data_IF_888109758244
#
_entry.id   IF_888109758244
#
_cell.length_a   1.000
_cell.length_b   1.000
_cell.length_c   1.000
_cell.angle_alpha   90.00
_cell.angle_beta   90.00
_cell.angle_gamma   90.00
#
_symmetry.space_group_name_H-M   'P 1'
#
loop_
_entity.id
_entity.type
_entity.pdbx_description
1 polymer ?
#
# COMPACT_ATOMS: atom_id res chain seq x y z
N UNK A 1 9.98 3.31 26.02
CA UNK A 1 10.68 4.81 25.55
C UNK A 1 9.71 5.35 25.13
N UNK A 2 9.87 6.80 25.37
CA UNK A 2 8.73 7.45 25.21
C UNK A 2 9.19 7.46 23.28
N UNK A 3 7.74 7.46 22.60
CA UNK A 3 8.02 7.31 21.19
C UNK A 3 7.70 9.30 20.84
N UNK A 4 7.73 9.15 19.51
CA UNK A 4 7.70 10.79 18.94
C UNK A 4 6.69 11.31 19.34
N UNK A 5 7.04 12.86 19.86
CA UNK A 5 5.78 14.26 19.93
C UNK A 5 5.38 14.52 18.44
N UNK A 6 4.02 14.42 18.42
CA UNK A 6 3.51 14.87 17.72
C UNK A 6 3.13 14.75 16.62
N UNK A 7 3.12 13.20 16.31
CA UNK A 7 2.71 12.18 15.38
C UNK A 7 1.18 12.97 14.46
N UNK A 8 1.14 12.74 13.36
CA UNK A 8 0.19 13.06 12.56
C UNK A 8 -0.58 12.22 12.11
N UNK A 9 -0.25 10.89 11.73
CA UNK A 9 -0.77 9.52 11.44
C UNK A 9 -0.01 8.43 11.71
N UNK A 10 -0.27 7.44 12.08
CA UNK A 10 0.67 6.09 11.96
C UNK A 10 0.55 5.49 10.67
N UNK A 11 1.70 4.92 10.32
CA UNK A 11 2.23 3.99 9.36
C UNK A 11 3.26 3.25 9.47
N UNK A 12 2.76 1.93 9.40
CA UNK A 12 3.78 1.04 9.85
C UNK A 12 3.84 -0.21 8.62
N UNK A 13 5.19 0.10 7.97
CA UNK A 13 5.81 -1.80 7.41
C UNK A 13 5.36 -2.64 7.51
N UNK A 14 5.89 -3.95 6.93
CA UNK A 14 6.38 -5.23 8.11
C UNK A 14 7.16 -5.35 8.47
N UNK A 15 8.11 -4.35 8.87
CA UNK A 15 9.57 -4.44 9.94
C UNK A 15 9.84 -2.85 10.34
N UNK A 16 9.30 -2.03 9.98
CA UNK A 16 9.89 -0.75 10.48
C UNK A 16 8.39 0.01 10.06
N UNK A 17 8.60 0.72 11.30
CA UNK A 17 7.51 2.21 11.46
C UNK A 17 8.08 3.41 11.00
N UNK A 18 7.25 4.70 10.62
CA UNK A 18 8.00 4.89 10.13
C UNK A 18 6.61 6.55 9.91
N UNK A 19 5.81 7.10 10.47
CA UNK A 19 5.31 8.12 10.90
C UNK A 19 5.62 9.74 10.97
N UNK A 20 4.95 10.02 9.95
CA UNK A 20 5.13 11.63 9.86
C UNK A 20 4.93 12.66 11.01
N UNK A 21 5.64 13.26 11.16
CA UNK A 21 5.50 14.12 11.91
C UNK A 21 4.57 15.80 12.10
N UNK A 22 4.07 16.01 13.36
CA UNK A 22 3.08 17.38 12.88
C UNK A 22 4.13 19.11 12.23
N UNK A 23 5.25 18.81 12.52
CA UNK A 23 6.48 19.65 11.96
C UNK A 23 7.09 19.30 10.78
N UNK A 24 6.00 18.41 10.16
CA UNK A 24 6.29 17.81 8.51
C UNK A 24 7.65 17.04 8.55
N UNK A 25 8.54 16.62 9.41
CA UNK A 25 9.78 15.63 9.06
C UNK A 25 9.25 14.61 9.57
N UNK A 26 10.23 13.25 9.65
CA UNK A 26 9.49 12.03 9.62
C UNK A 26 10.62 11.36 10.21
N UNK A 27 10.50 10.47 11.61
CA UNK A 27 11.29 9.57 12.30
C UNK A 27 10.74 7.70 11.79
N UNK A 28 12.06 7.31 11.72
CA UNK A 28 11.66 5.77 11.21
C UNK A 28 12.46 5.17 12.81
N UNK A 29 11.78 3.94 12.41
CA UNK A 29 12.35 2.72 13.67
C UNK A 29 12.32 1.26 13.00
N UNK A 30 12.91 0.26 13.47
CA UNK A 30 12.93 -1.34 13.27
C UNK A 30 13.92 -1.65 12.25
N UNK A 31 13.61 -2.60 11.13
CA UNK A 31 14.62 -3.47 10.46
C UNK A 31 15.63 -2.16 9.59
N UNK A 32 16.26 -2.29 8.71
CA UNK A 32 17.08 -1.09 7.97
C UNK A 32 18.54 -1.66 6.87
N UNK A 33 18.29 -3.13 6.79
CA UNK A 33 19.22 -3.80 6.25
C UNK A 33 19.11 -3.27 4.96
N UNK A 34 18.45 -2.66 4.35
CA UNK A 34 17.69 -2.38 3.40
C UNK A 34 17.97 -0.64 3.22
N UNK A 35 17.97 -0.13 4.12
CA UNK A 35 17.95 1.35 4.01
C UNK A 35 16.82 1.90 4.37
N UNK A 36 16.17 0.93 4.48
CA UNK A 36 14.02 1.86 4.35
C UNK A 36 14.15 2.86 5.71
N UNK A 37 14.99 2.87 6.91
CA UNK A 37 15.04 4.12 7.66
C UNK A 37 15.40 5.52 7.15
N UNK A 38 15.90 5.18 6.09
CA UNK A 38 16.31 6.73 5.28
C UNK A 38 17.39 7.75 5.87
N UNK A 39 17.81 7.39 7.03
CA UNK A 39 18.52 8.02 7.53
C UNK A 39 20.54 7.74 7.79
N UNK A 40 20.28 7.26 6.04
CA UNK A 40 22.13 6.90 5.32
C UNK A 40 22.76 6.22 5.49
N UNK A 41 22.01 4.99 7.16
CA UNK A 41 22.35 3.90 7.19
C UNK A 41 22.31 2.46 6.64
N UNK A 42 22.67 1.50 6.88
CA UNK A 42 21.67 0.51 6.98
C UNK A 42 21.72 -0.44 8.26
N UNK A 43 21.88 0.13 9.54
CA UNK A 43 21.80 -0.51 10.96
C UNK A 43 20.09 -0.32 11.25
N UNK A 44 19.75 -1.26 12.18
CA UNK A 44 18.22 -1.41 12.38
C UNK A 44 18.48 -0.41 13.93
N UNK A 45 17.33 0.18 13.72
CA UNK A 45 17.17 1.36 15.21
C UNK A 45 16.16 0.75 16.32
N UNK A 46 15.65 0.48 17.45
CA UNK A 46 14.77 0.27 18.46
C UNK A 46 14.47 1.28 18.77
N UNK A 47 14.88 2.66 18.26
CA UNK A 47 14.17 4.01 18.59
C UNK A 47 14.43 5.02 17.34
N UNK A 48 13.65 6.08 17.23
CA UNK A 48 13.30 6.37 16.27
C UNK A 48 14.04 7.27 15.76
N UNK A 49 14.93 7.13 14.54
CA UNK A 49 15.64 8.03 13.97
C UNK A 49 15.13 8.86 12.66
N UNK A 50 15.67 9.92 12.38
CA UNK A 50 15.19 11.24 11.44
C UNK A 50 15.68 10.48 10.20
N UNK A 51 15.00 11.03 9.76
CA UNK A 51 14.70 11.01 7.86
C UNK A 51 15.67 11.86 7.11
N UNK A 52 16.80 11.47 6.50
CA UNK A 52 17.97 12.48 5.79
C UNK A 52 17.07 13.73 5.39
N UNK A 53 17.03 14.48 4.79
CA UNK A 53 17.31 15.35 4.10
C UNK A 53 15.74 15.68 3.45
N UNK A 54 14.78 15.17 4.26
CA UNK A 54 12.77 15.08 4.05
C UNK A 54 12.50 16.05 4.98
N UNK A 55 11.75 17.23 4.56
CA UNK A 55 10.64 17.97 4.86
C UNK A 55 9.72 18.32 4.13
N UNK A 56 8.69 18.62 4.82
CA UNK A 56 7.24 18.67 3.74
C UNK A 56 6.83 17.43 3.57
N UNK A 57 6.78 16.62 4.53
CA UNK A 57 5.81 15.77 3.52
C UNK A 57 4.53 15.78 4.07
N UNK A 58 3.65 15.14 3.24
CA UNK A 58 2.51 15.16 3.08
C UNK A 58 1.74 13.55 3.84
N UNK A 59 1.83 12.96 2.79
CA UNK A 59 1.36 11.41 2.92
C UNK A 59 2.73 10.23 2.83
N UNK A 60 2.45 9.35 3.65
CA UNK A 60 3.66 8.03 3.79
C UNK A 60 3.02 6.97 3.33
N UNK A 61 4.07 5.68 2.63
CA UNK A 61 3.30 4.78 2.71
C UNK A 61 4.79 3.44 2.99
N UNK A 62 4.34 2.93 4.14
CA UNK A 62 5.56 2.04 4.89
C UNK A 62 5.31 0.47 4.03
N UNK A 63 6.19 0.10 3.32
CA UNK A 63 5.96 -1.28 2.71
C UNK A 63 6.84 -2.64 3.46
N UNK A 64 7.46 -3.39 2.55
CA UNK A 64 8.15 -4.65 3.72
C UNK A 64 9.47 -4.51 4.06
N UNK A 65 9.99 -3.49 2.46
CA UNK A 65 11.33 -2.94 3.13
C UNK A 65 11.91 -1.56 2.31
N UNK A 66 10.70 -1.01 2.19
CA UNK A 66 11.18 0.19 1.33
C UNK A 66 9.86 1.21 2.51
N UNK A 67 10.18 2.51 1.85
CA UNK A 67 9.67 3.69 2.05
C UNK A 67 9.23 4.56 1.28
N UNK A 68 7.96 5.19 1.10
CA UNK A 68 7.14 6.23 0.17
C UNK A 68 6.92 7.51 0.72
N UNK A 69 7.47 8.69 0.21
CA UNK A 69 6.21 9.83 1.06
C UNK A 69 5.93 10.81 -0.02
N UNK A 70 4.82 11.42 0.07
CA UNK A 70 4.67 12.83 -0.68
C UNK A 70 4.87 13.90 -0.35
N UNK A 71 5.56 14.59 -1.10
CA UNK A 71 5.98 16.16 -0.20
C UNK A 71 4.26 16.85 -1.08
N UNK A 72 4.29 18.00 0.36
CA UNK A 72 3.16 18.78 0.40
C UNK A 72 3.73 19.74 -0.74
N UNK A 73 4.37 20.33 -1.20
CA UNK A 73 4.50 22.02 -1.53
C UNK A 73 4.54 21.66 -3.30
N UNK A 74 4.89 20.39 -3.86
CA UNK A 74 4.20 19.90 -5.51
C UNK A 74 3.81 18.77 -5.85
N UNK A 75 3.83 18.03 -4.80
CA UNK A 75 3.04 16.89 -4.73
C UNK A 75 4.36 15.41 -5.36
N UNK A 76 5.58 16.14 -5.34
CA UNK A 76 6.58 14.81 -6.01
C UNK A 76 6.78 14.08 -5.10
N UNK A 77 7.37 12.89 -5.52
CA UNK A 77 7.41 11.43 -4.30
C UNK A 77 8.92 11.28 -4.30
N UNK A 78 9.40 11.01 -2.60
CA UNK A 78 10.42 10.93 -2.14
C UNK A 78 10.64 8.96 -1.73
N UNK A 79 11.14 8.18 -2.39
CA UNK A 79 11.26 6.56 -2.27
C UNK A 79 12.62 6.23 -1.46
N UNK A 80 12.85 5.26 -0.53
CA UNK A 80 13.74 4.49 -0.10
C UNK A 80 14.12 3.68 0.22
N UNK A 81 15.13 2.80 0.64
CA UNK A 81 15.31 1.46 1.22
C UNK A 81 15.60 0.30 0.00
N UNK A 82 15.14 -0.58 -0.01
CA UNK A 82 15.20 -1.73 -0.63
C UNK A 82 14.72 -0.96 -2.69
N UNK A 83 15.43 -1.80 -3.36
CA UNK A 83 15.37 -1.16 -4.66
C UNK A 83 15.58 -2.34 -6.04
N UNK A 84 15.27 -3.39 -5.55
CA UNK A 84 15.40 -4.59 -6.37
C UNK A 84 14.75 -4.92 -7.48
N UNK A 85 13.60 -4.61 -7.53
CA UNK A 85 12.61 -4.78 -8.21
C UNK A 85 12.15 -3.59 -8.93
N UNK A 86 12.69 -1.89 -8.69
CA UNK A 86 12.37 -0.86 -9.23
C UNK A 86 11.42 -0.35 -8.12
N UNK A 87 11.07 -0.21 -7.20
CA UNK A 87 9.93 0.04 -6.02
C UNK A 87 10.18 1.20 -5.92
N UNK A 88 11.63 2.18 -5.86
CA UNK A 88 11.95 3.26 -5.69
C UNK A 88 11.63 4.08 -6.63
N UNK A 89 10.92 3.56 -8.06
CA UNK A 89 10.46 4.64 -9.01
C UNK A 89 11.91 5.52 -9.73
N UNK A 90 12.61 4.99 -9.28
CA UNK A 90 13.79 6.16 -9.76
C UNK A 90 14.71 5.77 -10.98
N UNK A 91 14.03 4.75 -12.25
CA UNK A 91 14.70 4.61 -13.22
C UNK A 91 16.26 3.40 -12.64
N UNK A 92 16.47 2.97 -11.33
CA UNK A 92 17.12 1.88 -10.87
C UNK A 92 16.97 0.73 -10.45
N UNK A 93 17.38 -0.50 -9.98
CA UNK A 93 17.51 -0.71 -9.47
C UNK A 93 18.17 -1.10 -7.83
N UNK A 94 19.62 0.00 -7.46
CA UNK A 94 20.24 0.07 -6.31
C UNK A 94 19.19 1.00 -5.54
N UNK A 95 19.45 0.15 -4.01
CA UNK A 95 18.52 0.77 -2.46
C UNK A 95 19.14 1.89 -2.47
N UNK A 96 18.13 2.74 -1.53
CA UNK A 96 18.86 3.95 -1.69
C UNK A 96 18.45 4.20 0.11
N UNK A 97 19.56 4.23 0.77
CA UNK A 97 19.45 4.56 2.30
C UNK A 97 18.90 5.85 2.70
N UNK A 98 19.08 6.87 2.11
CA UNK A 98 18.31 8.64 1.98
C UNK A 98 16.99 8.52 0.93
N UNK A 99 16.27 9.25 0.81
CA UNK A 99 15.43 9.60 0.53
C UNK A 99 15.75 10.48 -0.95
N UNK A 100 14.92 8.94 -2.10
CA UNK A 100 15.49 8.95 -3.74
C UNK A 100 14.22 10.11 -4.45
N UNK A 101 14.51 10.97 -5.09
CA UNK A 101 13.32 11.48 -6.26
C UNK A 101 12.84 10.17 -7.39
N UNK A 102 11.49 10.45 -7.12
CA UNK A 102 10.38 9.05 -8.26
C UNK A 102 10.93 9.88 -9.37
N UNK A 103 11.00 9.67 -10.28
CA UNK A 103 11.37 10.12 -11.86
C UNK A 103 9.81 10.44 -12.61
N UNK A 104 9.45 11.62 -12.52
CA UNK A 104 8.46 12.58 -13.57
C UNK A 104 7.45 12.76 -12.72
N UNK A 105 7.45 11.67 -10.82
CA UNK A 105 6.12 12.26 -10.65
C UNK A 105 6.06 13.69 -9.73
N UNK A 106 4.86 14.41 -9.81
CA UNK A 106 4.30 15.25 -9.72
C UNK A 106 2.96 15.36 -9.18
N UNK A 107 2.15 15.66 -8.53
CA UNK A 107 1.47 16.03 -8.33
C UNK A 107 0.38 15.06 -7.54
N UNK A 108 1.04 14.27 -6.86
CA UNK A 108 0.89 13.45 -5.83
C UNK A 108 -0.02 13.48 -4.46
N UNK A 109 -1.45 13.60 -4.59
CA UNK A 109 -1.91 13.41 -3.21
C UNK A 109 -2.14 12.09 -2.51
N UNK A 110 -1.75 11.36 -2.93
CA UNK A 110 -1.55 9.66 -2.06
C UNK A 110 -0.52 8.97 -2.16
N UNK A 111 -0.18 8.20 -1.69
CA UNK A 111 1.00 7.19 -1.99
C UNK A 111 1.32 5.85 -1.27
N UNK A 112 1.37 4.90 -1.75
CA UNK A 112 1.16 3.49 -1.11
C UNK A 112 2.43 2.29 -1.50
N UNK A 113 3.45 2.15 -0.49
CA UNK A 113 4.25 0.75 -0.49
C UNK A 113 4.27 -0.71 0.00
N UNK A 114 3.54 -1.53 -1.03
CA UNK A 114 3.85 -2.48 -1.17
C UNK A 114 4.58 -3.62 -0.62
N UNK A 115 5.27 -5.12 -1.23
CA UNK A 115 6.02 -6.10 -0.96
C UNK A 115 7.31 -5.16 -1.45
N UNK A 116 6.94 -5.18 -2.81
CA UNK A 116 7.72 -5.19 -4.17
C UNK A 116 7.41 -4.23 -5.03
N UNK A 117 6.36 -3.09 -4.90
CA UNK A 117 5.82 -1.83 -5.63
C UNK A 117 5.37 -0.85 -5.08
N UNK A 118 5.10 0.04 -5.63
CA UNK A 118 4.67 1.21 -4.93
C UNK A 118 3.96 1.87 -5.94
N UNK A 119 2.60 2.50 -5.36
CA UNK A 119 1.46 3.60 -6.33
C UNK A 119 1.16 4.51 -5.76
N UNK A 120 0.67 5.65 -6.48
CA UNK A 120 0.32 6.71 -6.23
C UNK A 120 -0.88 6.94 -6.62
N UNK A 121 -1.45 7.99 -6.02
CA UNK A 121 -2.84 8.73 -6.82
C UNK A 121 -2.49 10.07 -7.03
N UNK A 122 -3.01 11.32 -8.14
CA UNK A 122 -2.65 12.06 -8.84
C UNK A 122 -3.84 12.89 -8.78
N UNK A 123 -3.72 14.39 -8.66
CA UNK A 123 -4.44 15.81 -8.22
C UNK A 123 -5.85 14.98 -9.22
N UNK A 124 -5.60 14.60 -10.56
CA UNK A 124 -6.37 13.78 -11.85
C UNK A 124 -7.11 12.77 -11.23
N UNK A 125 -6.96 12.41 -10.30
CA UNK A 125 -7.48 11.16 -10.41
C UNK A 125 -6.98 10.17 -10.81
N UNK A 126 -5.84 10.27 -11.53
CA UNK A 126 -5.31 9.29 -11.87
C UNK A 126 -4.46 8.27 -11.50
N UNK A 127 -3.80 6.85 -11.32
CA UNK A 127 -2.87 6.06 -10.46
C UNK A 127 -1.52 6.10 -11.94
N UNK A 128 -0.98 6.21 -10.41
CA UNK A 128 0.93 5.68 -11.25
C UNK A 128 1.63 4.72 -10.55
N UNK A 129 1.48 3.52 -11.14
CA UNK A 129 2.36 2.15 -10.45
C UNK A 129 3.79 1.93 -10.67
N UNK A 130 4.91 1.64 -10.01
CA UNK A 130 6.46 0.98 -10.15
C UNK A 130 7.05 0.38 -9.65
N UNK A 131 7.94 -0.61 -10.03
CA UNK A 131 8.25 -1.96 -9.34
C UNK A 131 7.75 -3.25 -9.62
N UNK A 132 7.60 -4.38 -8.96
CA UNK A 132 7.65 -5.81 -9.89
C UNK A 132 6.05 -5.54 -10.27
N UNK A 133 5.70 -6.33 -11.49
CA UNK A 133 4.10 -6.80 -12.32
C UNK A 133 4.22 -7.89 -12.41
N UNK A 134 5.18 -8.90 -11.15
CA UNK A 134 5.12 -10.85 -11.44
C UNK A 134 3.62 -11.31 -11.35
N UNK A 135 2.53 -10.41 -10.77
CA UNK A 135 1.51 -10.78 -10.83
C UNK A 135 0.27 -9.73 -10.55
N UNK A 136 1.03 -8.65 -11.49
CA UNK A 136 -0.19 -7.98 -12.04
C UNK A 136 -0.68 -6.50 -11.30
N UNK A 137 0.24 -6.36 -10.16
CA UNK A 137 -0.19 -5.57 -9.12
C UNK A 137 0.30 -4.26 -9.33
N UNK A 138 1.02 -3.47 -10.76
CA UNK A 138 0.81 -2.64 -10.79
C UNK A 138 -0.38 -1.92 -11.95
N UNK A 139 -1.35 -2.76 -12.27
CA UNK A 139 -2.49 -2.79 -12.97
C UNK A 139 -2.59 -2.24 -14.45
N UNK A 140 -1.60 -2.13 -14.77
CA UNK A 140 -1.01 -1.14 -16.02
C UNK A 140 -0.95 -2.45 -17.46
N UNK A 141 -1.46 -3.70 -17.33
CA UNK A 141 -1.06 -4.52 -18.08
C UNK A 141 -0.13 -5.13 -19.00
N UNK A 142 1.03 -4.93 -18.10
CA UNK A 142 2.03 -5.21 -19.17
C UNK A 142 3.33 -4.93 -17.73
N UNK A 143 4.87 -5.39 -18.07
CA UNK A 143 5.60 -6.04 -17.23
C UNK A 143 5.85 -5.26 -16.05
N UNK A 144 6.89 -5.00 -15.55
CA UNK A 144 7.30 -4.53 -14.16
C UNK A 144 8.11 -3.36 -14.72
N UNK A 145 7.58 -2.04 -14.02
CA UNK A 145 8.44 -0.80 -14.41
C UNK A 145 9.65 0.43 -13.26
N UNK A 146 10.65 0.16 -13.67
CA UNK A 146 11.34 1.24 -13.04
C UNK A 146 10.87 2.30 -12.32
N UNK A 147 10.12 3.13 -13.16
CA UNK A 147 9.61 4.38 -12.90
C UNK A 147 8.20 4.18 -13.19
N UNK A 148 7.46 5.43 -12.36
CA UNK A 148 5.82 5.63 -12.59
C UNK A 148 5.34 5.50 -14.19
N UNK A 149 4.32 4.19 -14.03
CA UNK A 149 3.79 3.56 -15.38
C UNK A 149 2.00 4.29 -14.77
N UNK A 150 1.17 4.29 -15.97
CA UNK A 150 -0.36 5.18 -15.63
C UNK A 150 -0.71 3.63 -15.46
N UNK A 151 -1.95 3.76 -14.44
CA UNK A 151 -2.40 2.21 -13.80
C UNK A 151 -3.64 2.28 -15.40
N UNK A 152 -4.25 0.99 -15.52
CA UNK A 152 -5.22 0.77 -16.51
C UNK A 152 -6.35 1.23 -16.41
N UNK A 153 -7.11 2.56 -17.02
CA UNK A 153 -8.39 2.40 -16.55
C UNK A 153 -8.46 3.17 -15.26
N UNK A 154 -8.16 3.71 -14.25
CA UNK A 154 -8.11 4.19 -13.03
C UNK A 154 -8.06 5.38 -13.44
N UNK A 155 -9.63 6.08 -13.17
CA UNK A 155 -9.75 7.71 -13.09
C UNK A 155 -10.66 7.60 -11.78
N UNK A 156 -10.43 9.03 -11.44
CA UNK A 156 -11.48 9.63 -10.00
C UNK A 156 -11.10 8.69 -8.64
N UNK A 157 -9.36 8.23 -8.67
CA UNK A 157 -9.46 7.53 -7.65
C UNK A 157 -9.19 9.11 -6.31
N UNK A 158 -9.63 7.98 -4.90
CA UNK A 158 -9.24 9.29 -3.56
C UNK A 158 -8.26 9.06 -3.27
N UNK A 159 -7.81 7.64 -2.92
CA UNK A 159 -6.89 6.68 -2.06
C UNK A 159 -6.71 5.65 -2.73
N UNK A 160 -5.35 5.44 -2.62
CA UNK A 160 -4.75 3.97 -3.20
C UNK A 160 -3.70 3.37 -2.05
N UNK A 161 -4.43 1.90 -2.14
CA UNK A 161 -3.30 1.26 -1.05
C UNK A 161 -3.03 -0.10 -1.87
N UNK A 162 -1.80 -0.41 -1.12
CA UNK A 162 -1.36 -1.53 -1.29
C UNK A 162 -0.80 -2.74 -0.65
N UNK A 163 -1.16 -3.90 -1.08
CA UNK A 163 -0.50 -5.42 -0.39
C UNK A 163 0.17 -6.19 -0.56
N UNK A 164 0.91 -7.43 -0.40
CA UNK A 164 1.76 -8.02 -0.72
C UNK A 164 1.88 -8.18 -2.75
N UNK A 165 1.12 -8.42 -2.78
CA UNK A 165 0.89 -8.16 -4.22
C UNK A 165 -0.53 -8.10 -5.04
N UNK A 166 -0.68 -7.11 -4.39
CA UNK A 166 -2.00 -6.42 -5.18
C UNK A 166 -2.21 -5.27 -5.12
N UNK A 167 -3.05 -4.46 -5.27
CA UNK A 167 -3.26 -3.15 -5.23
C UNK A 167 -4.95 -2.73 -5.16
N UNK A 168 -5.13 -2.19 -4.07
CA UNK A 168 -6.99 -1.43 -4.16
C UNK A 168 -6.81 0.29 -4.02
N UNK A 169 -7.55 0.65 -5.20
CA UNK A 169 -8.29 2.12 -4.89
C UNK A 169 -9.32 2.50 -4.27
N UNK A 170 -10.00 3.29 -4.01
CA UNK A 170 -10.49 3.91 -3.65
C UNK A 170 -11.39 5.01 -4.58
N UNK A 171 -12.93 5.14 -5.23
CA UNK A 171 -13.22 5.79 -6.48
C UNK A 171 -14.04 7.12 -5.29
N UNK A 172 -14.37 8.34 -6.10
CA UNK A 172 -15.30 9.57 -5.93
C UNK A 172 -16.25 8.89 -6.09
N UNK A 173 -16.70 8.14 -6.27
CA UNK A 173 -18.50 7.74 -6.46
C UNK A 173 -18.66 6.72 -5.05
N UNK A 174 -17.35 6.82 -4.38
CA UNK A 174 -17.47 5.54 -3.74
C UNK A 174 -17.96 4.02 -3.45
N UNK A 175 -16.91 4.08 -5.06
CA UNK A 175 -16.52 2.52 -5.33
C UNK A 175 -15.11 2.47 -5.11
N UNK A 176 -15.21 0.71 -5.12
CA UNK A 176 -13.56 0.07 -4.90
C UNK A 176 -13.34 -0.22 -6.52
N UNK A 177 -11.37 -0.03 -6.50
CA UNK A 177 -11.28 -1.52 -7.58
C UNK A 177 -9.74 -1.96 -6.92
N UNK A 178 -9.70 -3.30 -7.17
CA UNK A 178 -8.45 -4.20 -6.41
C UNK A 178 -7.96 -4.25 -8.09
N UNK A 179 -6.80 -5.00 -8.06
CA UNK A 179 -5.97 -5.32 -8.48
C UNK A 179 -4.70 -6.31 -8.24
N UNK A 180 -3.91 -7.34 -8.92
CA UNK A 180 -3.00 -8.20 -8.71
C UNK A 180 -3.18 -9.66 -8.54
N UNK A 181 -2.76 -10.06 -7.50
CA UNK A 181 -2.81 -11.28 -7.20
C UNK A 181 -4.19 -11.78 -6.22
N UNK A 182 -4.92 -12.96 -6.39
CA UNK A 182 -6.44 -12.93 -5.77
C UNK A 182 -6.87 -14.73 -5.20
N UNK A 183 -5.09 -14.74 -4.82
CA UNK A 183 -5.45 -16.41 -3.93
C UNK A 183 -6.20 -16.57 -3.60
N UNK A 184 -6.49 -15.54 -2.42
CA UNK A 184 -7.54 -15.69 -1.16
C UNK A 184 -8.73 -15.05 -1.13
N UNK A 185 -9.33 -14.37 -2.31
CA UNK A 185 -9.93 -13.74 -2.79
C UNK A 185 -9.94 -12.01 -2.36
N UNK A 186 -8.36 -11.78 -2.12
CA UNK A 186 -8.30 -10.37 -1.43
C UNK A 186 -8.70 -8.94 -1.98
N UNK A 187 -9.29 -9.81 -3.84
CA UNK A 187 -9.39 -8.54 -4.88
C UNK A 187 -11.15 -8.24 -4.33
N UNK A 188 -11.73 -8.98 -3.78
CA UNK A 188 -12.97 -8.90 -3.53
C UNK A 188 -14.23 -8.90 -4.63
N UNK A 189 -13.64 -10.11 -5.83
CA UNK A 189 -14.46 -9.95 -6.91
C UNK A 189 -15.39 -10.24 -6.66
N UNK A 190 -16.23 -10.80 -5.91
CA UNK A 190 -17.56 -11.30 -5.77
C UNK A 190 -17.48 -12.91 -6.23
N UNK A 191 -16.54 -13.25 -7.17
CA UNK A 191 -16.39 -15.16 -7.62
C UNK A 191 -15.59 -15.55 -7.10
N UNK A 192 -16.00 -16.77 -6.66
CA UNK A 192 -15.35 -18.01 -6.28
C UNK A 192 -13.75 -17.83 -6.60
N UNK A 193 -13.01 -18.64 -6.14
CA UNK A 193 -11.33 -18.67 -6.17
C UNK A 193 -11.27 -19.36 -7.31
N UNK A 194 -10.90 -18.56 -8.45
CA UNK A 194 -10.69 -19.58 -9.56
C UNK A 194 -9.37 -19.37 -9.66
N UNK A 195 -8.58 -20.76 -9.31
CA UNK A 195 -7.55 -21.31 -9.32
C UNK A 195 -6.33 -21.05 -10.31
N UNK A 196 -7.23 -20.99 -11.63
CA UNK A 196 -6.43 -20.80 -13.13
C UNK A 196 -6.71 -18.84 -13.04
N UNK A 197 -6.88 -18.06 -12.87
CA UNK A 197 -6.56 -16.97 -13.21
C UNK A 197 -6.05 -16.52 -11.81
N UNK A 198 -4.90 -16.66 -11.25
CA UNK A 198 -4.19 -16.15 -10.06
C UNK A 198 -3.55 -14.96 -9.72
N UNK A 199 -3.57 -13.94 -11.14
CA UNK A 199 -3.90 -12.60 -11.25
C UNK A 199 -4.52 -11.93 -11.95
N UNK A 200 -4.64 -10.88 -11.80
CA UNK A 200 -5.61 -9.47 -12.33
C UNK A 200 -4.77 -7.98 -12.62
N UNK A 201 -4.38 -8.32 -13.92
CA UNK A 201 -2.82 -7.65 -14.36
C UNK A 201 -3.68 -6.27 -14.69
N UNK A 202 -4.70 -6.21 -14.38
CA UNK A 202 -5.91 -4.43 -14.50
C UNK A 202 -6.73 -4.12 -13.69
N UNK A 203 -7.44 -3.09 -13.28
CA UNK A 203 -8.21 -2.55 -12.13
C UNK A 203 -9.70 -3.18 -12.40
N UNK A 204 -10.11 -3.38 -11.27
CA UNK A 204 -11.43 -3.94 -11.47
C UNK A 204 -12.43 -4.02 -10.28
N UNK A 205 -13.97 -3.98 -10.21
CA UNK A 205 -14.83 -3.44 -8.97
C UNK A 205 -14.64 -4.33 -8.37
N UNK A 206 -14.60 -4.07 -6.98
CA UNK A 206 -15.12 -4.93 -5.84
C UNK A 206 -16.36 -4.91 -6.14
N UNK A 207 -16.97 -6.34 -5.61
CA UNK A 207 -17.90 -6.83 -6.14
C UNK A 207 -18.98 -6.65 -4.34
N UNK A 208 -20.24 -6.12 -4.95
CA UNK A 208 -21.10 -5.73 -3.48
C UNK A 208 -20.93 -4.56 -2.72
N UNK A 209 -19.94 -3.53 -3.21
CA UNK A 209 -19.65 -3.07 -2.18
C UNK A 209 -19.66 -1.26 -2.96
N UNK A 210 -20.80 -0.45 -2.13
CA UNK A 210 -20.79 1.00 -2.42
C UNK A 210 -20.47 1.33 -0.87
N UNK A 211 -20.68 2.73 -1.24
CA UNK A 211 -19.99 3.56 -0.09
C UNK A 211 -18.22 3.15 0.62
N UNK A 212 -17.32 3.05 -0.10
CA UNK A 212 -16.40 2.67 0.61
C UNK A 212 -15.92 3.92 0.58
N UNK A 213 -15.09 3.94 2.12
CA UNK A 213 -14.90 5.74 2.20
C UNK A 213 -13.19 5.17 2.69
N UNK A 214 -12.73 4.67 2.96
CA UNK A 214 -11.18 4.04 2.92
C UNK A 214 -10.91 2.41 2.62
N UNK A 215 -10.38 2.13 2.01
CA UNK A 215 -9.41 0.83 1.68
C UNK A 215 -8.15 0.83 2.56
N UNK A 216 -7.87 -0.64 2.83
CA UNK A 216 -6.85 -1.31 3.60
C UNK A 216 -6.29 -2.42 3.02
N UNK A 217 -5.33 -2.74 2.72
CA UNK A 217 -4.20 -3.95 1.70
C UNK A 217 -3.83 -4.74 3.17
N UNK A 218 -3.66 -5.44 3.29
CA UNK A 218 -2.91 -6.64 4.35
C UNK A 218 -1.37 -6.79 3.20
N UNK A 219 -0.14 -6.19 4.04
CA UNK A 219 0.65 -6.57 3.73
C UNK A 219 1.63 -7.92 3.96
N UNK A 220 0.88 -8.69 4.35
CA UNK A 220 1.49 -10.07 5.17
C UNK A 220 2.36 -11.24 4.04
N UNK A 221 3.14 -11.67 4.38
CA UNK A 221 3.53 -12.66 3.09
C UNK A 221 2.46 -13.48 3.06
N UNK A 222 2.48 -14.42 1.26
CA UNK A 222 1.30 -15.65 0.86
C UNK A 222 1.58 -16.92 2.16
N UNK A 223 2.53 -16.64 2.69
CA UNK A 223 2.60 -18.14 3.43
C UNK A 223 1.69 -18.46 4.54
N UNK A 224 1.33 -17.21 5.10
CA UNK A 224 0.89 -16.48 6.79
C UNK A 224 -0.61 -16.44 6.09
N UNK A 225 -1.16 -17.01 4.93
CA UNK A 225 -2.92 -16.44 4.99
C UNK A 225 -3.22 -14.79 5.40
N UNK A 226 -1.81 -14.19 4.85
CA UNK A 226 -2.30 -12.47 5.90
C UNK A 226 -2.75 -11.93 4.14
N UNK A 227 -3.25 -11.97 3.51
CA UNK A 227 -3.44 -11.40 2.19
C UNK A 227 -5.21 -11.09 2.60
N UNK A 228 -5.65 -9.86 2.85
CA UNK A 228 -6.86 -9.83 3.12
C UNK A 228 -7.32 -8.36 2.87
N UNK A 229 -8.11 -7.64 2.57
CA UNK A 229 -8.88 -6.30 2.35
C UNK A 229 -9.62 -6.21 3.38
N UNK A 230 -9.52 -4.69 4.12
CA UNK A 230 -10.62 -4.17 4.97
C UNK A 230 -10.94 -2.99 4.23
N UNK A 231 -12.68 -2.83 4.23
CA UNK A 231 -13.04 -1.04 3.79
C UNK A 231 -14.03 -0.70 5.43
N UNK A 232 -14.19 0.31 5.25
CA UNK A 232 -14.14 1.26 6.29
C UNK A 232 -15.45 1.97 5.08
N UNK A 233 -16.62 1.81 5.90
CA UNK A 233 -18.10 2.57 5.02
C UNK A 233 -18.56 3.35 5.04
N UNK A 234 -19.19 4.38 4.60
CA UNK A 234 -19.54 6.06 4.77
C UNK A 234 -20.10 6.19 6.03
N UNK A 235 -21.15 4.77 6.32
CA UNK A 235 -21.68 5.05 7.46
C UNK A 235 -20.98 4.44 8.74
N UNK A 236 -19.95 4.01 8.76
CA UNK A 236 -18.86 4.42 9.33
C UNK A 236 -18.46 2.59 9.89
N UNK A 237 -19.41 1.26 9.72
CA UNK A 237 -19.32 0.22 9.52
C UNK A 237 -18.07 -0.34 8.85
N UNK A 238 -17.08 -1.41 9.01
CA UNK A 238 -16.37 -1.99 8.35
C UNK A 238 -16.65 -3.07 8.04
N UNK A 239 -16.11 -3.80 6.66
CA UNK A 239 -16.61 -4.97 6.04
C UNK A 239 -15.11 -5.64 5.42
N UNK A 240 -14.73 -6.80 5.92
CA UNK A 240 -13.29 -7.48 5.21
C UNK A 240 -13.20 -8.71 4.14
N UNK A 241 -12.83 -9.00 3.17
CA UNK A 241 -12.66 -9.95 3.05
C UNK A 241 -11.34 -10.59 2.30
N UNK A 242 -10.93 -11.93 1.54
CA UNK A 242 -9.69 -11.97 1.27
C UNK A 242 -9.26 -13.43 2.36
N UNK A 243 -8.18 -13.78 3.02
CA UNK A 243 -7.33 -14.81 3.78
C UNK A 243 -8.43 -14.63 5.29
N UNK A 244 -9.03 -15.76 5.50
CA UNK A 244 -9.26 -15.87 7.01
C UNK A 244 -8.94 -16.78 8.19
N UNK A 245 -7.77 -17.62 7.43
CA UNK A 245 -7.02 -18.97 8.56
C UNK A 245 -6.35 -18.26 9.71
N UNK A 246 -6.51 -17.00 9.87
CA UNK A 246 -6.21 -16.54 11.22
C UNK A 246 -7.16 -15.36 12.28
N UNK A 247 -8.40 -15.73 11.50
CA UNK A 247 -9.66 -14.77 12.07
C UNK A 247 -9.25 -13.10 11.82
N UNK A 248 -8.48 -12.88 10.62
CA UNK A 248 -8.45 -11.47 9.98
C UNK A 248 -9.42 -10.61 9.44
N UNK A 249 -10.65 -11.39 9.17
CA UNK A 249 -11.36 -11.00 8.82
C UNK A 249 -12.89 -10.24 9.94
N UNK A 250 -12.50 -10.57 11.44
CA UNK A 250 -13.03 -10.00 12.63
C UNK A 250 -14.76 -10.69 11.95
N UNK A 251 -15.27 -11.62 11.45
CA UNK A 251 -16.63 -11.68 11.26
C UNK A 251 -17.00 -12.89 12.43
N UNK A 252 -16.45 -13.49 13.38
CA UNK A 252 -16.41 -14.72 14.23
C UNK A 252 -16.66 -16.10 13.41
N UNK A 253 -16.74 -15.82 12.22
CA UNK A 253 -16.66 -17.51 11.59
C UNK A 253 -15.85 -18.38 11.58
N UNK A 254 -15.77 -19.72 11.16
CA UNK A 254 -14.89 -20.39 11.20
C UNK A 254 -13.51 -20.19 10.11
N UNK A 255 -12.42 -20.23 10.75
CA UNK A 255 -11.10 -19.92 10.25
C UNK A 255 -10.79 -21.18 8.96
N UNK A 256 -11.29 -21.56 8.82
CA UNK A 256 -11.69 -22.52 7.35
C UNK A 256 -12.34 -22.17 6.08
N UNK A 257 -12.79 -20.93 5.77
CA UNK A 257 -13.12 -20.06 4.72
C UNK A 257 -12.67 -19.32 4.11
N UNK A 258 -12.01 -19.81 2.92
CA UNK A 258 -11.76 -18.61 2.04
C UNK A 258 -12.78 -18.10 1.74
N UNK A 259 -12.58 -16.85 2.07
CA UNK A 259 -13.79 -15.92 1.12
C UNK A 259 -13.53 -14.85 0.15
N UNK A 260 -14.47 -15.11 -0.48
CA UNK A 260 -14.84 -14.33 -2.18
C UNK A 260 -15.88 -13.11 -2.01
N UNK A 261 -16.40 -13.34 -0.58
CA UNK A 261 -17.37 -11.87 -0.39
C UNK A 261 -16.71 -11.30 0.75
N UNK A 262 -17.21 -9.83 0.94
CA UNK A 262 -17.22 -9.50 2.05
C UNK A 262 -17.89 -9.39 3.07
N UNK A 263 -17.59 -9.62 3.99
CA UNK A 263 -18.13 -10.06 5.21
C UNK A 263 -18.02 -8.38 6.54
N UNK A 264 -19.19 -8.64 7.08
CA UNK A 264 -19.45 -7.33 8.02
C UNK A 264 -18.86 -7.78 9.02
N UNK A 265 -17.35 -6.88 9.64
CA UNK A 265 -16.79 -7.41 11.11
C UNK A 265 -18.04 -6.91 12.13
N UNK A 266 -17.96 -8.06 12.79
CA UNK A 266 -18.81 -8.17 14.24
C UNK A 266 -18.10 -7.18 15.29
N UNK A 267 -19.28 -6.14 16.08
CA UNK A 267 -18.89 -5.78 17.25
C UNK A 267 -19.27 -6.92 18.20
N UNK A 268 -18.42 -6.71 19.50
CA UNK A 268 -18.67 -7.21 20.11
C UNK A 268 -19.71 -6.41 21.02
N UNK A 269 -21.06 -7.09 21.83
CA UNK A 269 -21.79 -5.71 22.38
C UNK A 269 -21.34 -5.32 24.10
#
# INVERSE_FOLDING_TARGET
AAGPNGVAHLEAGTRHGCPPLTDTTVRCWGANADGQLGNGTTTPSNVPVTVTGLTGVGVLGAGLAHTCATLTADGSVRCWGRNADGQLGNGTTNPATVPATVTGLTGATDVTAGTNHSCAVLTDGSGRCWGSNALGQLGTGSGSSLVPAPVSGLTNAGQITAGHSYTCATLGDAGGRCWGTNLFGQLGRGHGIDVRTQAYPVPGPVAGQTAIAHLDAGTAPATNNGQHTCARLTDGTATCWGAAGSGQLGDGGDWTDRLTTNRKVVREG
#
